data_IF_333923395166
#
_entry.id   IF_333923395166
#
_cell.length_a   1.000
_cell.length_b   1.000
_cell.length_c   1.000
_cell.angle_alpha   90.00
_cell.angle_beta   90.00
_cell.angle_gamma   90.00
#
_symmetry.space_group_name_H-M   'P 1'
#
loop_
_entity.id
_entity.type
_entity.pdbx_description
1 polymer ?
#
# COMPACT_ATOMS: atom_id res chain seq x y z
N UNK A 1 -13.33 18.47 25.92
CA UNK A 1 -12.37 19.30 25.61
C UNK A 1 -12.59 19.84 24.06
N UNK A 2 -12.73 20.98 23.98
CA UNK A 2 -13.03 21.98 22.91
C UNK A 2 -11.74 22.68 22.67
N UNK A 3 -10.80 22.17 21.98
CA UNK A 3 -9.74 22.84 21.35
C UNK A 3 -9.96 23.97 20.01
N UNK A 4 -9.86 25.30 20.77
CA UNK A 4 -10.45 26.38 20.25
C UNK A 4 -8.90 26.84 19.12
N UNK A 5 -9.15 27.47 18.36
CA UNK A 5 -8.33 27.73 17.63
C UNK A 5 -6.54 27.23 17.36
N UNK A 6 -6.57 26.32 16.79
CA UNK A 6 -4.99 25.16 16.71
C UNK A 6 -4.93 25.39 15.31
N UNK A 7 -4.15 26.07 14.51
CA UNK A 7 -4.01 25.59 13.04
C UNK A 7 -3.45 24.28 12.54
N UNK A 8 -4.63 23.53 12.57
CA UNK A 8 -4.82 21.54 12.63
C UNK A 8 -4.85 21.69 11.38
N UNK A 9 -4.39 20.97 10.41
CA UNK A 9 -5.30 19.95 9.35
C UNK A 9 -5.78 18.46 9.70
N UNK A 10 -4.97 17.92 10.47
CA UNK A 10 -5.42 16.97 10.98
C UNK A 10 -4.69 16.19 12.62
N UNK A 11 -5.54 15.50 12.94
CA UNK A 11 -5.42 14.77 14.59
C UNK A 11 -5.40 13.18 14.07
N UNK A 12 -4.34 12.73 13.96
CA UNK A 12 -4.37 10.71 14.52
C UNK A 12 -3.81 10.22 15.18
N UNK A 13 -4.88 9.27 15.54
CA UNK A 13 -4.77 8.88 16.74
C UNK A 13 -4.65 7.35 16.74
N UNK A 14 -4.14 6.18 17.23
CA UNK A 14 -3.19 5.60 17.14
C UNK A 14 -5.14 4.56 17.52
N UNK A 15 -4.93 3.33 16.56
CA UNK A 15 -5.97 2.45 16.43
C UNK A 15 -5.37 1.01 17.34
N UNK A 16 -6.92 0.43 17.95
CA UNK A 16 -6.37 -1.20 18.55
C UNK A 16 -6.65 -2.04 17.48
N UNK A 17 -6.56 -2.69 17.41
CA UNK A 17 -6.77 -3.93 16.67
C UNK A 17 -7.48 -4.83 17.38
N UNK A 18 -8.75 -5.34 17.05
CA UNK A 18 -9.40 -6.07 18.17
C UNK A 18 -9.60 -7.48 17.08
N UNK A 19 -9.63 -8.79 17.94
CA UNK A 19 -10.45 -10.26 17.21
C UNK A 19 -11.90 -9.62 17.49
N UNK A 20 -12.76 -9.44 15.94
CA UNK A 20 -14.20 -9.61 16.09
C UNK A 20 -14.83 -10.66 16.54
N UNK A 21 -14.42 -11.99 17.07
CA UNK A 21 -15.18 -12.72 17.19
C UNK A 21 -14.78 -12.86 19.01
N UNK A 22 -13.84 -12.72 19.87
CA UNK A 22 -13.48 -12.81 20.74
C UNK A 22 -13.40 -11.74 21.70
N UNK A 23 -13.13 -10.42 20.88
CA UNK A 23 -12.76 -9.02 21.37
C UNK A 23 -11.31 -8.84 21.91
N UNK A 24 -10.51 -9.94 21.99
CA UNK A 24 -9.35 -9.65 22.21
C UNK A 24 -8.39 -9.13 21.56
N UNK A 25 -7.21 -7.83 21.93
CA UNK A 25 -6.66 -7.14 21.85
C UNK A 25 -5.31 -8.16 21.08
N UNK A 26 -4.99 -7.35 19.71
CA UNK A 26 -4.44 -8.27 18.56
C UNK A 26 -2.30 -7.12 18.37
N UNK A 27 -2.95 -5.83 18.11
CA UNK A 27 -1.94 -4.86 18.22
C UNK A 27 -2.42 -3.67 18.14
N UNK A 28 -1.53 -2.61 18.30
CA UNK A 28 -1.14 -1.23 17.88
C UNK A 28 -1.02 -0.74 16.36
N UNK A 29 -1.30 -0.18 15.59
CA UNK A 29 -0.52 0.83 14.40
C UNK A 29 0.27 1.65 15.22
N UNK A 30 1.53 2.14 14.31
CA UNK A 30 2.32 2.72 14.28
C UNK A 30 1.40 4.02 13.10
N UNK A 31 1.97 5.42 13.91
CA UNK A 31 1.47 6.69 13.44
C UNK A 31 1.88 7.67 13.16
N UNK A 32 3.49 7.68 13.67
CA UNK A 32 3.98 8.57 13.61
C UNK A 32 5.86 8.14 12.92
N UNK A 33 6.50 8.56 12.00
CA UNK A 33 7.94 8.49 11.60
C UNK A 33 8.47 10.04 11.11
N UNK A 34 9.73 9.44 11.08
CA UNK A 34 10.81 11.21 10.86
C UNK A 34 10.49 10.75 9.28
N UNK A 35 10.51 9.84 8.30
CA UNK A 35 10.33 9.70 6.79
C UNK A 35 8.78 9.38 6.94
N UNK A 36 8.12 10.11 6.99
CA UNK A 36 6.37 9.74 6.98
C UNK A 36 6.01 9.30 5.98
N UNK A 37 6.65 9.74 4.69
CA UNK A 37 6.08 9.23 3.00
C UNK A 37 6.64 8.11 2.94
N UNK A 38 7.95 7.78 3.31
CA UNK A 38 8.16 6.52 3.09
C UNK A 38 7.91 5.52 3.90
N UNK A 39 7.75 5.42 5.02
CA UNK A 39 6.74 4.34 6.04
C UNK A 39 5.58 4.34 6.04
N UNK A 40 4.80 5.32 5.17
CA UNK A 40 3.49 5.49 4.96
C UNK A 40 3.35 4.32 3.51
N UNK A 41 4.37 5.18 3.12
CA UNK A 41 3.57 4.05 1.72
C UNK A 41 4.28 2.67 2.05
N UNK A 42 5.27 2.26 2.62
CA UNK A 42 6.08 1.18 3.15
C UNK A 42 4.89 0.29 4.10
N UNK A 43 4.00 0.63 4.63
CA UNK A 43 3.01 0.16 5.82
C UNK A 43 3.44 0.15 6.82
N UNK A 44 4.76 0.52 7.40
CA UNK A 44 5.20 0.92 8.92
C UNK A 44 4.65 1.95 9.62
N UNK A 45 3.94 3.04 8.46
CA UNK A 45 2.86 3.83 9.49
C UNK A 45 1.67 3.59 8.33
N UNK A 46 0.21 3.63 9.47
CA UNK A 46 -0.47 3.78 8.47
C UNK A 46 -1.62 4.53 9.25
N UNK A 47 -3.11 5.21 8.99
CA UNK A 47 -3.89 6.19 9.24
C UNK A 47 -5.01 5.45 9.52
N UNK A 48 -5.27 4.76 8.58
CA UNK A 48 -6.82 3.74 8.33
C UNK A 48 -7.48 4.54 8.07
N UNK A 49 -8.58 4.46 7.66
CA UNK A 49 -9.84 4.67 7.62
C UNK A 49 -10.22 5.85 8.92
N UNK A 50 -10.27 5.27 9.93
CA UNK A 50 -10.98 6.28 11.32
C UNK A 50 -10.04 6.93 12.27
N UNK A 51 -8.65 6.46 11.73
CA UNK A 51 -7.47 7.34 12.89
C UNK A 51 -7.32 8.66 12.68
N UNK A 52 -7.58 9.03 11.19
CA UNK A 52 -7.32 10.47 11.23
C UNK A 52 -8.58 11.35 11.26
N UNK A 53 -8.59 12.19 12.04
CA UNK A 53 -9.69 13.24 12.10
C UNK A 53 -9.31 14.60 11.33
N UNK A 54 -9.28 14.63 10.26
CA UNK A 54 -9.12 15.34 8.94
C UNK A 54 -10.18 16.93 9.18
N UNK A 55 -9.46 18.27 8.94
CA UNK A 55 -10.12 19.14 9.17
C UNK A 55 -10.80 19.62 7.92
N UNK A 56 -12.17 19.73 7.90
CA UNK A 56 -13.24 19.89 6.51
C UNK A 56 -12.31 21.00 5.38
N UNK A 57 -12.05 22.49 6.08
CA UNK A 57 -11.16 23.21 5.48
C UNK A 57 -10.29 23.14 4.56
N UNK A 58 -9.33 21.95 5.18
CA UNK A 58 -8.19 21.11 4.68
C UNK A 58 -8.67 20.47 3.50
N UNK A 59 -9.68 19.66 3.31
CA UNK A 59 -10.23 18.55 2.82
C UNK A 59 -10.76 19.87 1.46
N UNK A 60 -11.24 20.49 1.76
CA UNK A 60 -12.08 21.27 0.64
C UNK A 60 -11.43 22.28 -0.26
N UNK A 61 -9.85 22.06 -0.25
CA UNK A 61 -8.52 22.34 -0.91
C UNK A 61 -8.34 21.81 -1.81
N UNK A 62 -8.33 20.13 -1.79
CA UNK A 62 -8.13 19.08 -2.74
C UNK A 62 -8.65 18.82 -3.86
N UNK A 63 -8.17 18.41 -5.17
CA UNK A 63 -8.63 18.09 -6.26
C UNK A 63 -9.42 17.06 -5.94
N UNK A 64 -9.33 15.95 -5.27
CA UNK A 64 -10.36 14.75 -5.34
C UNK A 64 -9.37 14.35 -3.76
N UNK A 65 -10.96 13.41 -3.14
CA UNK A 65 -10.86 12.66 -1.95
C UNK A 65 -10.65 11.38 -1.75
N UNK A 66 -11.86 10.64 -2.42
CA UNK A 66 -11.48 9.08 -2.82
C UNK A 66 -11.44 8.79 -4.31
N UNK A 67 -10.81 7.49 -4.32
CA UNK A 67 -10.76 7.22 -5.84
C UNK A 67 -11.46 5.91 -6.26
N UNK A 68 -13.01 6.46 -6.98
CA UNK A 68 -13.96 4.98 -7.33
C UNK A 68 -13.37 4.13 -7.77
N UNK A 69 -11.89 4.34 -8.34
CA UNK A 69 -11.46 3.16 -9.51
C UNK A 69 -10.65 2.32 -8.31
N UNK A 70 -10.69 2.29 -6.93
CA UNK A 70 -9.50 2.00 -6.07
C UNK A 70 -10.86 1.72 -4.82
N UNK A 71 -10.59 -0.05 -5.10
CA UNK A 71 -11.44 -0.45 -3.71
C UNK A 71 -10.87 -1.47 -2.92
N UNK A 72 -9.40 -1.06 -3.04
CA UNK A 72 -8.75 -2.04 -1.94
C UNK A 72 -7.21 -0.85 -1.95
N UNK A 73 -7.48 -0.51 -0.72
CA UNK A 73 -5.77 0.50 -0.50
C UNK A 73 -6.70 2.11 -0.83
N UNK A 74 -7.91 2.57 -0.95
CA UNK A 74 -8.27 3.82 -1.07
C UNK A 74 -8.20 4.41 0.25
N UNK A 75 -8.40 3.93 1.50
CA UNK A 75 -7.94 4.59 2.69
C UNK A 75 -6.41 5.54 2.96
N UNK A 76 -5.72 4.37 2.07
CA UNK A 76 -3.98 4.03 2.18
C UNK A 76 -3.43 5.47 1.08
N UNK A 77 -4.78 5.46 -0.07
CA UNK A 77 -4.28 6.47 -1.42
C UNK A 77 -4.80 7.40 -0.81
N UNK A 78 -5.79 7.77 -0.75
CA UNK A 78 -6.42 9.11 0.31
C UNK A 78 -5.58 9.76 0.93
N UNK A 79 -5.02 8.94 2.20
CA UNK A 79 -4.60 9.49 3.34
C UNK A 79 -3.10 10.14 3.26
N UNK A 80 -2.22 8.96 2.39
CA UNK A 80 -1.02 9.17 1.82
C UNK A 80 -1.28 10.66 0.54
N UNK A 81 -2.11 10.72 -0.26
CA UNK A 81 -1.90 11.93 -0.76
C UNK A 81 -2.43 13.33 0.14
N UNK A 82 -3.11 13.04 1.13
CA UNK A 82 -3.55 14.31 2.18
C UNK A 82 -2.04 14.27 2.43
N UNK A 83 -1.21 13.63 2.98
CA UNK A 83 0.39 13.48 3.38
C UNK A 83 1.30 14.28 2.47
N UNK A 84 1.07 14.18 1.16
CA UNK A 84 1.84 14.91 0.35
C UNK A 84 1.16 16.20 0.06
N UNK A 85 0.65 16.90 0.56
CA UNK A 85 0.45 18.31 0.94
C UNK A 85 0.87 18.88 2.05
N UNK A 86 1.70 18.27 2.94
CA UNK A 86 2.20 18.43 4.06
C UNK A 86 1.82 19.36 5.02
N UNK A 87 0.46 18.72 5.52
CA UNK A 87 -0.47 19.20 6.80
C UNK A 87 0.56 19.10 8.05
N UNK A 88 -0.61 20.42 8.49
CA UNK A 88 0.30 20.25 10.23
C UNK A 88 -0.42 19.10 10.90
N UNK A 89 0.06 17.88 11.04
CA UNK A 89 -0.52 16.92 11.87
C UNK A 89 -0.32 16.93 13.08
N UNK A 90 -1.29 16.57 14.01
CA UNK A 90 -1.01 16.06 15.69
C UNK A 90 -0.92 14.84 15.74
N UNK A 91 -0.10 13.81 16.32
CA UNK A 91 -0.13 12.59 16.52
C UNK A 91 -0.98 12.17 17.81
N UNK A 92 -1.66 11.61 18.14
CA UNK A 92 -2.17 11.38 19.68
C UNK A 92 -1.68 10.01 19.35
N UNK A 93 -1.21 9.50 20.52
CA UNK A 93 -0.68 8.66 21.00
C UNK A 93 -2.04 7.73 21.74
N UNK A 94 -3.01 8.08 22.04
CA UNK A 94 -4.27 7.55 22.68
C UNK A 94 -4.83 6.91 21.77
N UNK A 95 -5.30 5.37 22.28
CA UNK A 95 -6.03 4.25 21.52
C UNK A 95 -7.59 4.40 21.81
N UNK A 96 -8.44 5.41 20.97
CA UNK A 96 -9.53 5.82 21.06
C UNK A 96 -10.40 4.97 20.07
N UNK A 97 -9.88 4.04 18.89
CA UNK A 97 -10.16 3.97 17.98
C UNK A 97 -10.41 1.91 18.22
N UNK A 98 -11.18 1.36 17.81
CA UNK A 98 -11.09 -0.25 17.91
C UNK A 98 -11.31 -0.73 16.51
N UNK A 99 -10.54 -1.09 16.45
CA UNK A 99 -10.45 -1.66 14.34
C UNK A 99 -10.46 -3.13 14.44
N UNK A 100 -11.88 -3.48 14.28
CA UNK A 100 -12.34 -5.21 13.98
C UNK A 100 -11.84 -5.61 13.15
N UNK A 101 -10.85 -6.76 13.11
CA UNK A 101 -9.95 -8.01 12.46
C UNK A 101 -11.33 -9.20 12.21
N UNK A 102 -11.48 -9.34 10.73
CA UNK A 102 -12.53 -10.57 10.91
C UNK A 102 -11.62 -11.13 9.42
N UNK A 103 -12.03 -12.64 10.18
CA UNK A 103 -11.11 -13.75 8.74
C UNK A 103 -11.82 -13.11 7.24
N UNK A 104 -12.55 -12.81 7.01
CA UNK A 104 -13.13 -12.84 5.24
C UNK A 104 -13.26 -11.09 5.35
N UNK A 105 -12.32 -10.40 5.90
CA UNK A 105 -11.90 -9.04 5.48
C UNK A 105 -11.37 -9.28 4.02
N UNK A 106 -11.37 -7.59 3.91
CA UNK A 106 -10.71 -7.35 1.93
C UNK A 106 -9.17 -7.77 2.12
N UNK A 107 -8.84 -7.60 3.38
CA UNK A 107 -7.21 -8.13 3.22
C UNK A 107 -7.01 -9.61 3.03
N UNK A 108 -8.13 -10.39 3.77
CA UNK A 108 -8.32 -11.85 3.15
C UNK A 108 -8.49 -12.40 1.24
N UNK A 109 -8.66 -11.53 0.82
CA UNK A 109 -8.98 -11.48 -0.74
C UNK A 109 -7.72 -11.56 -1.40
N UNK A 110 -6.63 -10.26 -0.94
CA UNK A 110 -5.55 -10.06 -1.20
C UNK A 110 -4.38 -11.40 -1.05
N UNK A 111 -4.76 -12.28 -0.06
CA UNK A 111 -3.84 -13.73 0.12
C UNK A 111 -4.55 -14.54 -0.31
N UNK A 112 -5.72 -14.44 -1.22
CA UNK A 112 -6.57 -15.29 -1.73
C UNK A 112 -6.10 -14.55 -3.47
N UNK A 113 -5.37 -14.25 -3.22
CA UNK A 113 -4.89 -13.74 -4.74
C UNK A 113 -6.24 -13.39 -5.64
N UNK A 114 -6.98 -12.29 -5.19
CA UNK A 114 -7.93 -12.27 -5.98
C UNK A 114 -7.59 -11.01 -6.97
N UNK A 115 -8.23 -11.24 -8.24
CA UNK A 115 -7.66 -10.25 -9.34
C UNK A 115 -8.00 -9.06 -9.27
N UNK A 116 -9.11 -8.97 -9.13
CA UNK A 116 -9.76 -7.23 -8.70
C UNK A 116 -9.26 -6.63 -7.68
N UNK A 117 -8.83 -7.35 -6.55
CA UNK A 117 -8.66 -6.27 -6.00
C UNK A 117 -6.56 -6.16 -5.64
N UNK A 118 -6.13 -7.47 -6.19
CA UNK A 118 -4.78 -7.07 -6.37
C UNK A 118 -4.59 -6.01 -7.82
N UNK A 119 -4.92 -5.92 -8.78
CA UNK A 119 -5.45 -4.68 -9.81
C UNK A 119 -5.38 -3.60 -9.12
N UNK A 120 -6.49 -3.37 -8.14
CA UNK A 120 -6.72 -2.54 -7.33
C UNK A 120 -5.29 -1.88 -6.59
N UNK A 121 -4.98 -3.26 -5.92
CA UNK A 121 -3.38 -2.43 -5.06
C UNK A 121 -2.47 -1.80 -5.99
N UNK A 122 -2.08 -2.44 -7.00
CA UNK A 122 -1.50 -2.17 -7.84
C UNK A 122 -1.75 -1.13 -8.84
N UNK A 123 -2.80 -0.80 -9.02
CA UNK A 123 -3.05 0.43 -9.23
C UNK A 123 -3.07 1.81 -8.48
N UNK A 124 -3.52 2.16 -6.80
CA UNK A 124 -3.21 2.73 -6.76
C UNK A 124 -1.43 3.02 -5.89
N UNK A 125 -1.08 1.90 -6.13
CA UNK A 125 0.65 2.17 -5.54
C UNK A 125 1.38 3.13 -7.27
N UNK A 126 0.64 2.64 -8.47
CA UNK A 126 1.29 3.31 -9.47
C UNK A 126 0.61 4.82 -9.34
N UNK A 127 -0.46 4.93 -8.93
CA UNK A 127 -0.98 6.44 -8.73
C UNK A 127 -0.14 6.93 -8.14
N UNK A 128 0.56 6.65 -6.43
CA UNK A 128 1.14 6.77 -5.84
C UNK A 128 2.57 7.31 -6.18
N UNK A 129 3.06 6.40 -6.65
CA UNK A 129 4.58 6.85 -7.35
C UNK A 129 4.42 7.43 -8.83
N UNK A 130 3.54 7.74 -9.36
CA UNK A 130 3.61 9.25 -10.09
C UNK A 130 3.07 10.73 -9.61
N UNK A 131 3.02 10.31 -8.36
CA UNK A 131 2.73 11.67 -7.46
C UNK A 131 4.10 12.19 -6.58
N UNK A 132 5.05 11.37 -6.47
CA UNK A 132 5.92 11.41 -5.64
C UNK A 132 7.42 11.76 -7.26
N UNK A 133 7.10 11.12 -7.77
CA UNK A 133 8.01 11.40 -8.66
C UNK A 133 8.20 12.90 -9.34
N UNK A 134 7.28 13.65 -9.61
CA UNK A 134 6.99 15.28 -9.22
C UNK A 134 7.82 16.04 -7.99
N UNK A 135 7.55 15.14 -6.59
CA UNK A 135 7.96 16.17 -5.77
C UNK A 135 9.42 15.68 -5.05
N UNK A 136 9.74 14.47 -5.01
CA UNK A 136 11.16 13.86 -4.60
C UNK A 136 11.86 12.62 -5.84
N UNK A 137 12.86 13.03 -6.46
CA UNK A 137 13.36 12.25 -7.09
C UNK A 137 13.81 10.56 -6.40
N UNK A 138 14.58 11.31 -5.22
CA UNK A 138 15.21 10.28 -4.16
C UNK A 138 14.00 9.21 -3.67
N UNK A 139 13.24 9.86 -3.32
CA UNK A 139 12.07 9.05 -2.23
C UNK A 139 11.27 7.77 -3.79
N UNK A 140 11.02 8.63 -4.91
CA UNK A 140 10.50 7.88 -6.36
C UNK A 140 11.62 6.50 -6.48
N UNK A 141 13.08 6.53 -6.60
CA UNK A 141 13.85 5.51 -7.08
C UNK A 141 13.50 4.02 -5.57
N UNK A 142 13.16 5.04 -4.38
CA UNK A 142 13.23 3.95 -3.52
C UNK A 142 11.95 2.95 -3.19
N UNK A 143 10.43 3.76 -3.44
CA UNK A 143 9.40 3.94 -3.28
C UNK A 143 9.12 2.70 -4.78
N UNK A 144 9.83 3.21 -6.10
CA UNK A 144 9.56 2.53 -6.90
C UNK A 144 10.80 0.71 -7.42
N UNK A 145 11.48 0.44 -6.54
CA UNK A 145 12.11 -0.47 -6.05
C UNK A 145 11.49 -1.07 -4.72
N UNK A 146 10.62 -0.85 -3.93
CA UNK A 146 9.64 -1.74 -3.19
C UNK A 146 8.37 -1.99 -3.66
N UNK A 147 8.05 -1.06 -4.56
CA UNK A 147 6.51 -1.66 -5.61
C UNK A 147 7.08 -3.10 -6.43
N UNK A 148 8.44 -2.62 -7.01
CA UNK A 148 8.96 -3.81 -7.98
C UNK A 148 9.20 -4.71 -7.47
N UNK A 149 9.64 -5.07 -5.69
CA UNK A 149 9.49 -6.39 -4.86
C UNK A 149 8.53 -6.48 -4.63
N UNK A 150 7.72 -5.72 -4.03
CA UNK A 150 5.52 -6.35 -4.38
C UNK A 150 6.06 -6.93 -5.33
N UNK A 151 5.86 -6.20 -6.82
CA UNK A 151 5.15 -6.69 -7.75
C UNK A 151 5.80 -8.37 -7.90
N UNK A 152 7.31 -8.68 -7.94
CA UNK A 152 7.61 -9.54 -7.73
C UNK A 152 7.12 -10.78 -7.01
N UNK A 153 7.14 -10.83 -5.60
CA UNK A 153 6.72 -11.33 -4.73
C UNK A 153 5.29 -11.86 -5.57
N UNK A 154 4.23 -10.57 -5.99
CA UNK A 154 2.93 -11.04 -6.33
C UNK A 154 2.80 -12.13 -7.51
N UNK A 155 3.99 -12.31 -8.43
CA UNK A 155 4.21 -12.94 -9.70
C UNK A 155 4.45 -13.82 -8.98
N UNK A 156 5.40 -14.32 -7.99
CA UNK A 156 5.99 -15.33 -7.92
C UNK A 156 4.63 -16.38 -7.17
N UNK A 157 4.01 -15.66 -6.06
CA UNK A 157 2.43 -16.31 -5.54
C UNK A 157 1.68 -16.94 -6.28
N UNK A 158 1.14 -15.95 -7.39
CA UNK A 158 0.43 -16.25 -8.78
C UNK A 158 0.72 -17.00 -9.52
N UNK A 159 2.23 -17.16 -9.74
CA UNK A 159 2.64 -18.70 -10.52
C UNK A 159 2.47 -19.46 -10.20
N UNK A 160 3.00 -19.83 -8.43
CA UNK A 160 2.97 -21.43 -7.56
C UNK A 160 1.85 -21.84 -7.61
N UNK A 161 0.46 -20.75 -7.52
CA UNK A 161 -0.72 -21.22 -6.96
C UNK A 161 -1.45 -21.04 -8.65
N UNK A 162 -0.36 -21.27 -10.02
CA UNK A 162 -1.02 -21.44 -10.81
C UNK A 162 -2.23 -20.68 -11.49
N UNK A 163 -2.30 -19.32 -11.00
CA UNK A 163 -3.64 -18.45 -11.11
C UNK A 163 -3.46 -17.78 -12.71
N UNK A 164 -4.91 -17.94 -13.33
CA UNK A 164 -5.12 -17.33 -14.61
C UNK A 164 -4.38 -16.53 -14.89
N UNK A 165 -4.41 -14.98 -14.18
CA UNK A 165 -3.53 -13.78 -14.22
C UNK A 165 -2.88 -13.52 -13.93
N UNK A 166 -1.51 -14.36 -13.72
CA UNK A 166 -0.44 -13.89 -13.49
C UNK A 166 0.80 -13.45 -14.67
N UNK A 167 0.53 -13.41 -15.77
CA UNK A 167 0.86 -13.46 -16.69
C UNK A 167 0.51 -11.36 -17.02
N UNK A 168 -0.25 -11.13 -16.78
CA UNK A 168 -0.67 -9.42 -16.35
C UNK A 168 0.50 -9.11 -15.79
N UNK A 169 0.55 -9.77 -14.56
CA UNK A 169 1.54 -8.89 -13.92
C UNK A 169 2.89 -8.97 -14.01
N UNK A 170 3.03 -10.03 -14.36
CA UNK A 170 4.18 -10.12 -15.29
C UNK A 170 4.46 -9.25 -15.98
N UNK A 171 3.87 -8.17 -16.66
CA UNK A 171 4.02 -7.41 -17.82
C UNK A 171 4.28 -6.37 -17.18
N UNK A 172 3.62 -6.21 -16.02
CA UNK A 172 3.71 -4.89 -15.27
C UNK A 172 5.52 -4.98 -14.37
N UNK A 173 5.45 -5.92 -13.76
CA UNK A 173 7.12 -6.60 -13.52
C UNK A 173 7.87 -6.19 -14.49
N UNK A 174 7.90 -6.57 -15.45
CA UNK A 174 8.99 -6.10 -16.36
C UNK A 174 9.17 -4.92 -16.60
N UNK A 175 7.49 -4.27 -17.06
CA UNK A 175 7.65 -2.54 -17.10
C UNK A 175 8.62 -1.86 -16.20
N UNK A 176 8.31 -2.09 -15.10
CA UNK A 176 9.08 -1.58 -13.90
C UNK A 176 10.50 -1.59 -13.56
N UNK A 177 11.08 -3.26 -13.63
CA UNK A 177 12.47 -3.64 -13.99
C UNK A 177 13.24 -2.81 -15.23
N UNK A 178 12.74 -3.02 -16.54
CA UNK A 178 13.00 -1.54 -17.34
C UNK A 178 13.48 -0.69 -17.22
N UNK A 179 11.94 0.08 -16.42
CA UNK A 179 12.59 1.73 -15.84
C UNK A 179 13.46 1.89 -14.99
N UNK A 180 13.85 0.65 -14.42
CA UNK A 180 14.68 0.60 -13.33
C UNK A 180 16.06 -0.10 -13.74
N UNK A 181 16.48 0.03 -15.32
CA UNK A 181 17.54 -0.74 -15.59
C UNK A 181 17.80 -2.05 -15.58
N UNK A 182 17.29 -3.16 -15.08
CA UNK A 182 17.71 -3.98 -14.17
C UNK A 182 17.09 -5.38 -15.25
N UNK A 183 18.21 -5.16 -16.41
CA UNK A 183 18.07 -6.28 -17.58
C UNK A 183 18.34 -7.85 -16.92
N UNK A 184 19.52 -7.87 -16.06
CA UNK A 184 19.86 -9.30 -15.69
C UNK A 184 18.66 -9.76 -14.83
N UNK A 185 17.79 -9.11 -13.84
CA UNK A 185 16.64 -9.39 -13.28
C UNK A 185 15.88 -9.99 -14.49
N UNK A 186 15.37 -9.55 -15.24
CA UNK A 186 14.47 -9.63 -16.49
C UNK A 186 14.88 -10.94 -16.90
N UNK A 187 15.69 -11.61 -17.23
CA UNK A 187 16.50 -12.66 -18.17
C UNK A 187 16.40 -13.81 -16.89
N UNK A 188 16.92 -13.44 -15.79
CA UNK A 188 16.77 -14.48 -14.72
C UNK A 188 15.02 -14.98 -14.07
N UNK A 189 14.09 -13.73 -14.32
CA UNK A 189 12.30 -14.07 -13.92
C UNK A 189 12.13 -14.65 -15.31
N UNK A 190 12.61 -14.41 -16.38
CA UNK A 190 11.61 -14.85 -17.50
C UNK A 190 11.93 -16.47 -17.66
N UNK A 191 12.85 -17.19 -17.33
CA UNK A 191 13.61 -18.25 -17.07
C UNK A 191 12.98 -19.03 -15.88
N UNK A 192 12.91 -18.36 -15.13
CA UNK A 192 12.40 -18.94 -13.54
C UNK A 192 10.94 -18.79 -13.75
N UNK A 193 10.25 -18.16 -14.86
CA UNK A 193 9.00 -17.77 -14.81
C UNK A 193 8.56 -19.06 -16.00
N UNK A 194 9.12 -19.43 -17.10
CA UNK A 194 8.97 -20.51 -17.73
C UNK A 194 9.27 -21.87 -17.00
N UNK A 195 10.02 -22.05 -16.40
CA UNK A 195 10.68 -23.27 -16.31
C UNK A 195 9.30 -23.73 -15.03
N UNK A 196 9.20 -23.11 -14.64
CA UNK A 196 7.88 -23.22 -13.20
C UNK A 196 6.83 -23.80 -13.82
N UNK A 197 6.36 -22.98 -15.33
CA UNK A 197 4.80 -23.37 -15.55
C UNK A 197 5.10 -24.29 -16.67
N UNK A 198 6.64 -25.08 -17.45
CA UNK A 198 6.92 -26.01 -18.16
C UNK A 198 6.86 -27.14 -16.96
N UNK A 199 7.89 -27.05 -16.35
CA UNK A 199 8.83 -28.02 -15.54
C UNK A 199 7.60 -28.84 -14.51
N UNK A 200 7.12 -27.34 -13.50
CA UNK A 200 7.13 -27.08 -12.40
C UNK A 200 8.65 -27.63 -11.52
N UNK A 201 9.38 -26.87 -12.11
CA UNK A 201 11.01 -26.65 -11.30
C UNK A 201 11.30 -24.84 -11.64
N UNK A 202 12.43 -24.55 -10.58
CA UNK A 202 12.51 -23.48 -11.52
C UNK A 202 12.28 -22.03 -10.49
N UNK A 203 11.56 -22.42 -9.38
CA UNK A 203 10.75 -21.72 -8.29
C UNK A 203 12.08 -20.90 -7.94
N UNK A 204 13.09 -21.41 -7.42
CA UNK A 204 14.33 -20.95 -6.94
C UNK A 204 14.67 -19.60 -7.36
N UNK A 205 14.11 -19.63 -8.82
CA UNK A 205 14.81 -18.50 -10.01
C UNK A 205 13.74 -17.47 -9.91
N UNK A 206 12.90 -17.55 -8.88
CA UNK A 206 11.65 -16.49 -9.02
C UNK A 206 11.87 -15.56 -7.54
N UNK A 207 12.97 -16.64 -6.45
CA UNK A 207 13.13 -15.49 -5.57
C UNK A 207 14.23 -14.69 -6.16
#
# INVERSE_FOLDING_TARGET
FFIKNIDIDVIVSKLEFIDFCTGQFIKSNEIYSSDLIRDYFTGRVSFYVSGPLWNRKFLNKQDELFDPLISNLDDWDFNLRMIYKNPKIIFDNSLVVKYRIHQNSLSSKISKLDFLELKSDYFARQKNLKFIKFESNKDYIFLKQYSKNWCKYLVRDLVSNKKKHQFFFLIKLYKMQFELKEFSEIFRFTFGYISTNVFNKGYKFLK
#
